data_IF_682686109203
#
_entry.id   IF_682686109203
#
_cell.length_a   1.000
_cell.length_b   1.000
_cell.length_c   1.000
_cell.angle_alpha   90.00
_cell.angle_beta   90.00
_cell.angle_gamma   90.00
#
_symmetry.space_group_name_H-M   'P 1'
#
loop_
_entity.id
_entity.type
_entity.pdbx_description
1 polymer ?
#
# COMPACT_ATOMS: atom_id res chain seq x y z
N UNK A 1 3.80 19.26 -51.54
CA UNK A 1 3.32 20.05 -50.49
C UNK A 1 3.11 19.20 -48.99
N UNK A 2 4.27 20.03 -48.10
CA UNK A 2 4.08 19.81 -47.18
C UNK A 2 3.03 19.96 -46.10
N UNK A 3 2.51 18.78 -46.07
CA UNK A 3 0.69 19.20 -44.54
C UNK A 3 1.28 19.34 -43.22
N UNK A 4 1.52 20.21 -43.00
CA UNK A 4 2.19 20.54 -41.23
C UNK A 4 0.65 20.06 -40.23
N UNK A 5 1.33 19.25 -39.62
CA UNK A 5 0.95 18.69 -37.48
C UNK A 5 -0.52 18.83 -37.69
N UNK A 6 -1.34 18.38 -37.36
CA UNK A 6 -2.28 18.47 -36.64
C UNK A 6 -2.07 17.25 -35.47
N UNK A 7 -0.87 17.46 -34.06
CA UNK A 7 -0.74 16.65 -32.66
C UNK A 7 -1.94 17.00 -32.34
N UNK A 8 -3.06 15.96 -32.09
CA UNK A 8 -3.77 16.24 -30.65
C UNK A 8 -3.29 15.36 -29.80
N UNK A 9 -2.83 16.45 -29.16
CA UNK A 9 -2.49 15.83 -27.63
C UNK A 9 -3.71 15.71 -26.86
N UNK A 10 -4.28 14.63 -26.89
CA UNK A 10 -5.25 14.10 -25.65
C UNK A 10 -4.37 14.14 -24.20
N UNK A 11 -3.98 15.18 -23.71
CA UNK A 11 -3.58 15.05 -22.17
C UNK A 11 -4.42 14.66 -21.75
N UNK A 12 -4.45 13.35 -20.83
CA UNK A 12 -5.39 12.88 -19.76
C UNK A 12 -4.59 13.77 -18.55
N UNK A 13 -5.06 14.38 -17.65
CA UNK A 13 -5.23 15.34 -16.57
C UNK A 13 -5.76 14.03 -15.48
N UNK A 14 -4.03 13.47 -15.01
CA UNK A 14 -3.52 12.29 -14.31
C UNK A 14 -4.11 13.58 -12.93
N UNK A 15 -5.31 13.66 -12.50
CA UNK A 15 -5.35 14.23 -11.23
C UNK A 15 -4.50 13.46 -10.22
N UNK A 16 -2.75 14.18 -10.47
CA UNK A 16 -1.84 13.49 -9.20
C UNK A 16 -2.71 14.32 -7.91
N UNK A 17 -3.19 13.28 -7.11
CA UNK A 17 -3.93 13.46 -5.73
C UNK A 17 -2.65 14.00 -4.72
N UNK A 18 -2.25 14.75 -4.18
CA UNK A 18 -1.11 15.13 -3.50
C UNK A 18 -1.06 13.89 -2.42
N UNK A 19 -0.30 13.12 -2.35
CA UNK A 19 0.38 12.43 -1.49
C UNK A 19 0.36 13.01 -0.06
N UNK A 20 -0.50 13.34 0.42
CA UNK A 20 -0.74 13.33 1.79
C UNK A 20 -0.62 12.00 2.50
N UNK A 21 0.36 11.57 3.15
CA UNK A 21 0.74 10.13 3.76
C UNK A 21 -0.62 10.32 4.94
N UNK A 22 -1.31 8.82 4.34
CA UNK A 22 -2.58 9.00 4.95
C UNK A 22 -2.38 8.40 6.36
N UNK A 23 -3.06 9.62 7.11
CA UNK A 23 -3.00 9.34 8.98
C UNK A 23 -4.03 7.94 9.00
N UNK A 24 -3.28 7.40 9.81
CA UNK A 24 -3.94 6.05 10.48
C UNK A 24 -4.81 6.43 11.79
N UNK A 25 -6.26 6.25 11.59
CA UNK A 25 -6.87 6.30 12.57
C UNK A 25 -6.07 5.53 14.01
N UNK A 26 -6.20 6.24 15.07
CA UNK A 26 -5.87 5.82 15.99
C UNK A 26 -6.03 4.16 16.59
N UNK A 27 -5.08 3.68 16.89
CA UNK A 27 -4.69 2.36 17.31
C UNK A 27 -4.97 1.02 15.85
N UNK A 28 -5.23 1.45 14.96
CA UNK A 28 -5.25 1.18 13.39
C UNK A 28 -3.82 0.51 12.78
N UNK A 29 -3.34 1.49 13.05
CA UNK A 29 -1.84 0.99 12.76
C UNK A 29 -1.32 -0.50 13.44
N UNK A 30 -1.30 -0.20 15.04
CA UNK A 30 -1.13 -1.14 15.62
C UNK A 30 -1.45 -1.99 15.14
N UNK A 31 -3.05 -2.71 15.10
CA UNK A 31 -3.91 -3.39 15.25
C UNK A 31 -3.44 -4.30 13.57
N UNK A 32 -3.05 -3.49 12.84
CA UNK A 32 -2.45 -3.62 11.48
C UNK A 32 -0.99 -4.48 11.98
N UNK A 33 -0.18 -3.77 12.66
CA UNK A 33 0.96 -4.39 12.55
C UNK A 33 0.72 -5.95 13.62
N UNK A 34 0.09 -6.20 14.19
CA UNK A 34 -0.69 -7.04 15.09
C UNK A 34 -1.04 -8.14 14.39
N UNK A 35 -2.15 -7.67 13.13
CA UNK A 35 -2.53 -8.78 12.46
C UNK A 35 -1.53 -9.34 11.17
N UNK A 36 -0.62 -8.84 11.09
CA UNK A 36 0.50 -9.02 10.26
C UNK A 36 1.50 -9.75 10.71
N UNK A 37 1.80 -9.72 12.19
CA UNK A 37 2.78 -10.70 12.66
C UNK A 37 2.06 -11.63 13.02
N UNK A 38 0.60 -12.15 13.77
CA UNK A 38 -0.35 -13.55 13.43
C UNK A 38 -1.09 -13.64 12.54
N UNK A 39 -0.25 -13.46 11.40
CA UNK A 39 -0.43 -13.90 9.65
C UNK A 39 0.65 -14.75 9.50
N UNK A 40 1.74 -13.85 9.35
CA UNK A 40 3.36 -14.41 9.24
C UNK A 40 4.18 -15.23 10.17
N UNK A 41 2.85 -15.18 10.95
CA UNK A 41 3.79 -16.76 12.41
C UNK A 41 4.36 -17.73 11.45
N UNK A 42 5.56 -18.05 10.55
CA UNK A 42 6.19 -19.09 10.68
C UNK A 42 7.20 -19.37 10.93
N UNK A 43 8.12 -19.29 11.58
CA UNK A 43 9.31 -19.84 11.75
C UNK A 43 10.12 -18.39 11.65
N UNK A 44 9.41 -17.13 11.43
CA UNK A 44 10.34 -15.86 11.68
C UNK A 44 10.44 -15.29 13.08
N UNK A 45 11.92 -14.76 13.64
CA UNK A 45 12.26 -14.23 14.94
C UNK A 45 11.47 -12.97 14.89
N UNK A 46 10.40 -12.56 16.00
CA UNK A 46 9.88 -11.52 16.44
C UNK A 46 10.25 -10.26 15.99
N UNK A 47 11.47 -9.78 16.19
CA UNK A 47 12.53 -8.51 16.34
C UNK A 47 12.21 -8.41 14.55
N UNK A 48 13.02 -9.51 13.60
CA UNK A 48 12.68 -9.69 12.09
C UNK A 48 10.90 -9.46 11.23
N UNK A 49 10.16 -9.90 12.42
CA UNK A 49 8.65 -9.77 11.66
C UNK A 49 8.13 -7.70 12.59
N UNK A 50 9.19 -7.75 13.77
CA UNK A 50 8.45 -6.08 13.85
C UNK A 50 8.91 -5.36 13.06
N UNK A 51 9.98 -5.61 12.52
CA UNK A 51 10.65 -4.32 11.14
C UNK A 51 9.56 -4.64 9.88
N UNK A 52 9.34 -5.89 9.60
CA UNK A 52 8.93 -6.27 8.62
C UNK A 52 7.57 -5.79 8.55
N UNK A 53 6.60 -5.67 9.34
CA UNK A 53 5.22 -5.39 9.52
C UNK A 53 5.12 -3.84 9.69
N UNK A 54 5.66 -3.46 10.55
CA UNK A 54 6.27 -1.76 10.43
C UNK A 54 6.61 -0.99 9.00
N UNK A 55 7.55 -1.87 8.14
CA UNK A 55 7.78 -1.63 6.72
C UNK A 55 6.50 -1.56 5.97
N UNK A 56 5.43 -2.51 6.27
CA UNK A 56 4.19 -2.95 5.86
C UNK A 56 3.31 -1.91 6.26
N UNK A 57 3.15 -1.05 7.10
CA UNK A 57 2.38 -0.42 7.42
C UNK A 57 2.31 1.33 6.73
N UNK A 58 3.95 1.19 7.01
CA UNK A 58 4.10 2.96 6.48
C UNK A 58 4.35 3.07 5.08
N UNK A 59 4.41 1.86 4.44
CA UNK A 59 4.11 2.12 2.67
C UNK A 59 2.97 1.79 2.39
N UNK A 60 1.77 1.10 2.98
CA UNK A 60 0.34 1.45 3.25
C UNK A 60 -0.02 2.83 3.61
N UNK A 61 0.44 3.45 4.62
CA UNK A 61 0.69 4.73 4.80
C UNK A 61 0.59 5.95 3.60
N UNK A 62 1.69 5.54 2.95
CA UNK A 62 2.64 6.29 1.79
C UNK A 62 1.73 6.07 0.18
N UNK A 63 1.46 5.03 0.23
CA UNK A 63 0.58 4.35 -1.13
C UNK A 63 -0.72 4.09 -0.97
N UNK A 64 -1.64 4.03 0.10
CA UNK A 64 -2.96 4.39 0.09
C UNK A 64 -3.36 5.59 0.87
N UNK A 65 -4.69 6.53 0.49
CA UNK A 65 -5.68 7.38 0.97
C UNK A 65 -6.33 6.53 2.25
N UNK A 66 -6.40 7.87 2.90
CA UNK A 66 -7.23 7.46 4.23
C UNK A 66 -8.67 6.51 4.27
N UNK A 67 -9.09 7.10 2.83
CA UNK A 67 -10.78 6.44 2.26
C UNK A 67 -9.92 5.04 1.87
N UNK A 68 -9.51 4.87 1.14
CA UNK A 68 -8.83 3.75 0.94
C UNK A 68 -8.94 2.32 2.27
N UNK A 69 -8.09 3.62 2.97
CA UNK A 69 -8.04 2.42 4.37
C UNK A 69 -9.55 1.93 5.32
N UNK A 70 -10.21 2.94 5.11
CA UNK A 70 -11.34 2.80 5.46
C UNK A 70 -12.04 1.74 4.93
N UNK A 71 -12.41 1.77 3.46
CA UNK A 71 -11.96 0.66 2.69
C UNK A 71 -11.89 -0.73 2.85
N UNK A 72 -10.58 -0.67 3.05
CA UNK A 72 -9.79 -2.24 3.47
C UNK A 72 -10.35 -2.98 4.53
N UNK A 73 -10.76 -2.09 5.75
CA UNK A 73 -11.34 -2.24 6.71
C UNK A 73 -12.55 -2.75 6.98
N UNK A 74 -13.78 -2.23 5.83
CA UNK A 74 -14.62 -2.50 6.10
C UNK A 74 -15.28 -3.51 5.01
N UNK A 75 -14.43 -4.03 4.28
CA UNK A 75 -14.91 -4.45 3.15
C UNK A 75 -14.67 -6.35 3.40
N UNK A 76 -15.09 -7.00 2.46
CA UNK A 76 -15.30 -8.82 2.97
C UNK A 76 -14.44 -9.00 2.13
N UNK A 77 -13.52 -9.80 2.06
CA UNK A 77 -12.57 -10.90 1.47
C UNK A 77 -13.43 -11.55 0.71
N UNK A 78 -13.29 -11.53 -0.83
CA UNK A 78 -11.99 -11.09 -1.08
C UNK A 78 -12.00 -9.52 -1.59
N UNK A 79 -11.12 -9.04 -1.74
CA UNK A 79 -10.29 -7.55 -1.89
C UNK A 79 -10.70 -7.62 -3.92
N UNK A 80 -10.59 -6.24 -3.92
CA UNK A 80 -10.35 -5.92 -5.17
C UNK A 80 -8.70 -6.49 -5.98
N UNK A 81 -9.00 -6.83 -6.85
CA UNK A 81 -7.85 -7.43 -7.65
C UNK A 81 -6.54 -6.07 -7.24
N UNK A 82 -7.21 -4.90 -7.75
CA UNK A 82 -5.95 -4.06 -8.01
C UNK A 82 -5.74 -3.51 -6.76
N UNK A 83 -6.36 -3.55 -5.70
CA UNK A 83 -5.98 -3.49 -3.90
C UNK A 83 -5.16 -4.58 -3.88
N UNK A 84 -5.59 -5.56 -3.77
CA UNK A 84 -5.00 -7.03 -3.20
C UNK A 84 -3.52 -6.93 -3.73
N UNK A 85 -3.02 -6.63 -5.62
CA UNK A 85 -1.67 -6.80 -5.85
C UNK A 85 -0.93 -5.38 -5.45
N UNK A 86 -1.74 -4.26 -5.10
CA UNK A 86 -0.86 -3.71 -4.42
C UNK A 86 -0.35 -3.85 -3.33
N UNK A 87 -1.13 -4.33 -2.46
CA UNK A 87 -0.57 -4.77 -0.86
C UNK A 87 0.05 -5.57 -0.68
N UNK A 88 0.13 -6.70 -2.11
CA UNK A 88 1.22 -7.87 -2.26
C UNK A 88 2.55 -6.75 -2.41
N UNK A 89 2.95 -5.98 -3.96
CA UNK A 89 3.91 -5.52 -3.79
C UNK A 89 4.50 -4.31 -2.75
N UNK A 90 3.47 -3.76 -1.75
CA UNK A 90 3.94 -3.47 -0.58
C UNK A 90 4.79 -4.17 0.24
N UNK A 91 3.95 -5.45 0.45
CA UNK A 91 4.32 -6.51 1.18
C UNK A 91 6.23 -6.86 0.46
N UNK A 92 5.97 -7.10 -0.42
CA UNK A 92 7.27 -7.58 -1.50
C UNK A 92 8.39 -6.41 -1.02
N UNK A 93 7.83 -5.53 -1.46
CA UNK A 93 9.03 -4.13 -0.94
C UNK A 93 9.73 -4.33 0.52
N UNK A 94 9.15 -5.01 1.49
CA UNK A 94 9.29 -4.87 2.61
C UNK A 94 10.46 -6.08 3.19
N UNK A 95 9.91 -7.26 2.52
CA UNK A 95 11.42 -8.03 2.60
C UNK A 95 12.68 -8.23 2.89
N UNK A 96 13.37 -7.04 2.24
CA UNK A 96 14.70 -7.10 3.16
C UNK A 96 14.79 -6.96 4.67
N UNK A 97 13.71 -6.63 4.93
CA UNK A 97 13.37 -6.49 6.82
C UNK A 97 13.65 -7.88 7.39
N UNK A 98 12.91 -8.92 6.76
CA UNK A 98 13.35 -10.01 7.03
C UNK A 98 14.71 -10.95 7.23
N UNK A 99 15.47 -10.47 6.31
CA UNK A 99 16.99 -10.68 6.08
C UNK A 99 18.43 -9.90 6.35
N UNK A 100 17.73 -8.60 7.39
CA UNK A 100 18.65 -7.80 7.69
C UNK A 100 18.62 -7.90 9.72
#
# INVERSE_FOLDING_TARGET
MRYPTLIALFIPVLVGLPAVAAEWPSGERDHFIQECKTSAQANVPGDKLQRYCSCAADRVSSEFSTTELEVLKTQKTPLPEQTHQRLIKVSQSCLSQLNG
#
